data_IF_180258854150
#
_entry.id   IF_180258854150
#
_cell.length_a   1.000
_cell.length_b   1.000
_cell.length_c   1.000
_cell.angle_alpha   90.00
_cell.angle_beta   90.00
_cell.angle_gamma   90.00
#
_symmetry.space_group_name_H-M   'P 1'
#
loop_
_entity.id
_entity.type
_entity.pdbx_description
1 polymer ?
#
# COMPACT_ATOMS: atom_id res chain seq x y z
N UNK A 1 -9.07 -5.14 -4.43
CA UNK A 1 -9.55 -4.23 -5.07
C UNK A 1 -8.49 -3.71 -6.15
N UNK A 2 -9.04 -3.71 -7.64
CA UNK A 2 -8.08 -3.35 -8.48
C UNK A 2 -8.22 -2.06 -8.86
N UNK A 3 -7.41 -0.92 -9.05
CA UNK A 3 -7.23 0.20 -9.14
C UNK A 3 -6.56 0.16 -11.48
N UNK A 4 -7.59 0.96 -12.01
CA UNK A 4 -7.02 0.95 -13.24
C UNK A 4 -6.23 1.96 -13.64
N UNK A 5 -5.45 1.78 -15.09
CA UNK A 5 -4.38 2.48 -15.04
C UNK A 5 -4.66 4.36 -15.11
N UNK A 6 -6.12 4.75 -15.59
CA UNK A 6 -6.96 5.68 -15.62
C UNK A 6 -7.05 6.14 -14.14
N UNK A 7 -7.10 5.49 -12.94
CA UNK A 7 -7.60 5.72 -11.97
C UNK A 7 -6.16 6.37 -11.17
N UNK A 8 -5.42 5.30 -11.39
CA UNK A 8 -3.53 5.62 -11.18
C UNK A 8 -3.03 7.61 -11.76
N UNK A 9 -3.88 8.04 -12.67
CA UNK A 9 -3.06 9.21 -13.49
C UNK A 9 -4.21 10.24 -12.34
N UNK A 10 -5.25 9.81 -11.81
CA UNK A 10 -6.07 10.68 -11.28
C UNK A 10 -5.25 11.31 -9.92
N UNK A 11 -5.55 13.25 -10.11
CA UNK A 11 -5.16 13.81 -8.80
C UNK A 11 -5.47 13.52 -7.70
N UNK A 12 -6.63 12.75 -7.66
CA UNK A 12 -7.31 12.13 -6.60
C UNK A 12 -6.45 10.20 -5.72
N UNK A 13 -5.60 9.97 -7.08
CA UNK A 13 -5.24 8.88 -6.62
C UNK A 13 -3.63 9.09 -6.10
N UNK A 14 -2.89 10.57 -6.73
CA UNK A 14 -1.71 10.92 -6.26
C UNK A 14 -1.75 11.50 -4.58
N UNK A 15 -2.71 12.57 -4.42
CA UNK A 15 -3.07 12.28 -3.09
C UNK A 15 -3.35 11.82 -1.91
N UNK A 16 -4.14 10.56 -2.27
CA UNK A 16 -4.65 9.54 -1.59
C UNK A 16 -3.01 8.69 -1.19
N UNK A 17 -2.26 9.20 -2.22
CA UNK A 17 -0.43 7.72 -1.74
C UNK A 17 0.16 9.22 -1.05
N UNK A 18 -0.01 10.31 -1.14
CA UNK A 18 0.55 11.76 -0.32
C UNK A 18 0.23 11.51 1.27
N UNK A 19 -1.37 11.36 1.07
CA UNK A 19 -1.60 11.21 2.33
C UNK A 19 -1.75 9.49 2.99
N UNK A 20 -1.56 8.84 2.54
CA UNK A 20 -0.99 7.08 2.98
C UNK A 20 0.74 7.95 3.56
N UNK A 21 1.37 7.91 2.84
CA UNK A 21 3.28 7.83 3.00
C UNK A 21 2.94 9.53 4.13
N UNK A 22 2.18 10.36 4.25
CA UNK A 22 2.32 11.48 5.48
C UNK A 22 1.51 10.89 6.79
N UNK A 23 0.62 9.88 7.18
CA UNK A 23 0.05 9.28 7.89
C UNK A 23 1.47 8.48 8.50
N UNK A 24 1.99 7.49 7.90
CA UNK A 24 3.31 6.71 8.01
C UNK A 24 4.12 7.32 8.52
N UNK A 25 4.48 8.22 8.23
CA UNK A 25 5.87 9.31 8.69
C UNK A 25 5.66 9.74 9.82
N UNK A 26 3.86 10.36 10.21
CA UNK A 26 3.22 10.83 11.57
C UNK A 26 3.61 9.64 12.41
N UNK A 27 3.11 8.36 12.15
CA UNK A 27 3.29 7.48 13.40
C UNK A 27 4.55 6.70 13.33
N UNK A 28 5.92 6.77 12.75
CA UNK A 28 7.19 6.48 12.52
C UNK A 28 7.66 7.48 13.80
N UNK A 29 7.29 9.03 13.49
CA UNK A 29 7.35 10.19 14.36
C UNK A 29 6.81 9.74 15.68
N UNK A 30 5.71 9.37 16.03
CA UNK A 30 5.22 8.72 16.76
C UNK A 30 5.90 7.40 17.64
N UNK A 31 6.27 6.60 17.07
CA UNK A 31 6.81 5.32 17.84
C UNK A 31 8.51 5.58 18.14
N UNK A 32 8.73 6.83 18.01
CA UNK A 32 10.33 6.89 18.14
C UNK A 32 10.06 7.72 19.69
N UNK A 33 9.17 7.87 20.25
CA UNK A 33 8.87 8.89 21.89
C UNK A 33 8.85 7.54 22.39
N UNK A 34 8.87 7.82 23.52
CA UNK A 34 8.72 7.26 24.65
C UNK A 34 6.90 6.51 25.01
N UNK A 35 7.03 5.25 24.48
CA UNK A 35 5.54 4.61 24.81
C UNK A 35 6.14 2.98 25.56
N UNK A 36 4.81 3.57 26.16
CA UNK A 36 4.51 1.38 26.41
C UNK A 36 4.72 -0.17 25.68
N UNK A 37 5.31 -0.93 25.81
CA UNK A 37 5.11 -1.73 24.48
C UNK A 37 3.94 -2.41 24.01
N UNK A 38 2.84 -2.04 24.60
CA UNK A 38 1.82 -2.39 24.18
C UNK A 38 1.32 -1.29 23.10
N UNK A 39 1.00 0.40 23.61
CA UNK A 39 1.27 1.14 22.57
C UNK A 39 2.41 1.34 21.26
N UNK A 40 3.29 0.87 21.27
CA UNK A 40 4.36 0.58 20.42
C UNK A 40 4.23 -0.08 19.52
N UNK A 41 3.88 -1.28 19.96
CA UNK A 41 3.34 -2.58 18.97
C UNK A 41 1.87 -1.94 18.38
N UNK A 42 0.83 -0.97 19.09
CA UNK A 42 -0.04 -0.79 18.23
C UNK A 42 0.29 0.23 16.63
N UNK A 43 1.13 1.06 17.30
CA UNK A 43 1.62 1.81 16.42
C UNK A 43 2.37 1.22 14.74
N UNK A 44 3.12 0.13 15.43
CA UNK A 44 3.79 -0.73 14.46
C UNK A 44 2.60 -1.34 13.60
N UNK A 45 1.82 -2.04 14.42
CA UNK A 45 0.42 -2.63 13.47
C UNK A 45 0.09 -1.88 12.78
N UNK A 46 -0.26 -0.38 13.13
CA UNK A 46 -0.99 0.28 12.05
C UNK A 46 0.10 1.12 11.12
N UNK A 47 1.59 1.15 11.15
CA UNK A 47 2.45 1.27 10.44
C UNK A 47 2.54 0.00 8.83
N UNK A 48 2.27 -0.70 9.54
CA UNK A 48 2.20 -2.15 8.90
C UNK A 48 0.68 -2.55 7.74
N UNK A 49 -0.25 -1.79 8.41
CA UNK A 49 -1.81 -1.83 7.90
C UNK A 49 -1.80 -0.74 6.67
N UNK A 50 -0.93 0.65 6.75
CA UNK A 50 -0.94 1.65 6.15
C UNK A 50 -0.13 1.09 4.67
N UNK A 51 0.97 0.55 4.70
CA UNK A 51 1.88 -0.25 4.27
C UNK A 51 1.69 -1.07 3.32
N UNK A 52 0.63 -2.17 3.77
CA UNK A 52 0.29 -3.22 2.65
C UNK A 52 -1.14 -2.17 2.09
N UNK A 53 -1.87 -1.61 2.39
CA UNK A 53 -2.94 -0.93 1.74
C UNK A 53 -1.96 -0.43 0.57
N UNK A 54 -1.00 0.83 0.61
CA UNK A 54 -0.14 1.12 -0.12
C UNK A 54 0.25 0.58 -0.96
N UNK A 55 0.97 -0.80 -0.94
CA UNK A 55 1.59 -1.63 -1.88
C UNK A 55 0.49 -2.15 -2.63
N UNK A 56 -0.55 -2.76 -1.97
CA UNK A 56 -1.94 -3.17 -2.92
C UNK A 56 -2.44 -1.48 -4.20
N UNK A 57 -2.46 -0.73 -3.49
CA UNK A 57 -3.00 0.61 -4.69
C UNK A 57 -1.63 0.63 -5.68
N UNK A 58 -0.60 0.07 -4.99
CA UNK A 58 0.20 0.47 -6.16
C UNK A 58 1.06 -0.59 -7.15
N UNK A 59 0.65 -1.95 -6.99
CA UNK A 59 1.43 -3.10 -7.24
C UNK A 59 0.18 -3.18 -8.81
N UNK A 60 0.90 -3.59 -9.56
CA UNK A 60 0.18 -3.68 -11.06
C UNK A 60 -0.45 -4.91 -10.99
N UNK A 61 -1.47 -5.13 -11.72
CA UNK A 61 -2.48 -6.14 -11.55
C UNK A 61 -1.47 -6.90 -12.20
N UNK A 62 -1.24 -8.20 -11.49
CA UNK A 62 -0.38 -9.57 -12.45
C UNK A 62 -1.28 -10.26 -13.10
N UNK A 63 -0.92 -9.80 -14.85
CA UNK A 63 -0.85 -10.88 -15.26
C UNK A 63 -0.17 -12.25 -15.26
N UNK A 64 -1.10 -12.72 -14.40
CA UNK A 64 -0.71 -14.66 -14.33
C UNK A 64 -0.75 -15.10 -15.59
N UNK A 65 0.21 -15.38 -16.38
CA UNK A 65 0.10 -15.55 -17.82
C UNK A 65 -1.00 -17.01 -17.75
N UNK A 66 -2.29 -16.58 -18.66
CA UNK A 66 -2.84 -17.68 -19.06
C UNK A 66 -2.33 -18.22 -20.06
N UNK A 67 -2.12 -19.65 -19.77
CA UNK A 67 -1.54 -20.18 -20.52
C UNK A 67 -1.73 -20.40 -21.75
N UNK A 68 -1.06 -20.01 -22.48
CA UNK A 68 -1.10 -19.53 -24.47
C UNK A 68 -0.39 -21.44 -24.34
N UNK A 69 -1.15 -22.46 -24.36
CA UNK A 69 -0.95 -23.81 -25.34
C UNK A 69 -1.64 -23.50 -26.75
N UNK A 70 -0.33 -23.51 -27.35
CA UNK A 70 -0.37 -23.31 -28.68
C UNK A 70 -1.05 -24.72 -29.19
N UNK A 71 -2.30 -24.37 -29.85
CA UNK A 71 -2.81 -24.90 -30.80
C UNK A 71 -2.13 -25.88 -31.84
N UNK A 72 -1.31 -25.41 -32.39
CA UNK A 72 -0.74 -25.73 -33.65
C UNK A 72 1.06 -26.12 -33.32
N UNK A 73 1.53 -26.31 -31.60
CA UNK A 73 2.40 -26.72 -31.86
C UNK A 73 2.92 -28.32 -31.83
#
# INVERSE_FOLDING_TARGET
MNISGADRQSPLYAKLIEDIDGKVATLRASNDRDHDEISTARIRGRIAELKALRNQLTSEPSMTAQNYTDPYA
#
